data_IF_644390673379
#
_entry.id   IF_644390673379
#
_cell.length_a   1.000
_cell.length_b   1.000
_cell.length_c   1.000
_cell.angle_alpha   90.00
_cell.angle_beta   90.00
_cell.angle_gamma   90.00
#
_symmetry.space_group_name_H-M   'P 1'
#
loop_
_entity.id
_entity.type
_entity.pdbx_description
1 polymer ?
#
# COMPACT_ATOMS: atom_id res chain seq x y z
N UNK A 1 26.34 17.96 -0.83
CA UNK A 1 25.60 16.86 -0.53
C UNK A 1 26.79 16.05 0.86
N UNK A 2 27.10 15.85 2.44
CA UNK A 2 28.24 15.16 2.80
C UNK A 2 28.15 13.78 2.14
N UNK A 3 29.27 12.63 2.43
CA UNK A 3 29.08 11.68 2.18
C UNK A 3 28.55 10.62 2.86
N UNK A 4 28.42 11.60 4.32
CA UNK A 4 27.84 10.71 5.12
C UNK A 4 26.04 10.46 4.81
N UNK A 5 25.47 11.75 3.97
CA UNK A 5 24.44 11.88 3.85
C UNK A 5 24.12 10.77 2.54
N UNK A 6 25.02 10.70 2.13
CA UNK A 6 24.87 9.68 0.35
C UNK A 6 24.66 8.79 1.31
N UNK A 7 25.61 8.15 1.71
CA UNK A 7 25.46 6.59 2.70
C UNK A 7 23.97 6.72 3.22
N UNK A 8 23.16 7.97 4.44
CA UNK A 8 21.81 7.41 4.25
C UNK A 8 20.95 7.14 3.30
N UNK A 9 21.34 8.47 2.76
CA UNK A 9 20.10 7.79 1.37
C UNK A 9 20.51 6.24 0.94
N UNK A 10 21.50 6.21 0.30
CA UNK A 10 22.10 4.66 -0.22
C UNK A 10 21.23 3.63 0.94
N UNK A 11 21.30 3.65 2.30
CA UNK A 11 21.25 2.70 3.14
C UNK A 11 19.26 2.75 3.02
N UNK A 12 19.02 4.05 3.10
CA UNK A 12 17.25 4.10 3.28
C UNK A 12 17.02 3.41 1.53
N UNK A 13 17.23 3.55 0.78
CA UNK A 13 16.81 2.94 -0.78
C UNK A 13 17.09 1.23 -0.68
N UNK A 14 18.15 1.01 -0.23
CA UNK A 14 18.20 -0.31 -0.17
C UNK A 14 17.30 -0.74 0.94
N UNK A 15 16.67 -0.39 2.43
CA UNK A 15 15.86 -0.91 3.07
C UNK A 15 14.97 -0.79 2.68
N UNK A 16 14.31 0.19 1.44
CA UNK A 16 13.41 0.33 1.06
C UNK A 16 12.71 -1.18 0.01
N UNK A 17 13.84 -1.35 -0.96
CA UNK A 17 14.25 -2.71 -1.94
C UNK A 17 13.93 -4.00 -1.38
N UNK A 18 14.57 -3.94 0.04
CA UNK A 18 14.24 -4.90 0.73
C UNK A 18 12.71 -5.25 1.48
N UNK A 19 12.22 -4.23 1.66
CA UNK A 19 10.89 -3.99 1.90
C UNK A 19 9.65 -4.65 0.88
N UNK A 20 10.32 -4.27 -0.45
CA UNK A 20 9.48 -5.01 -1.62
C UNK A 20 9.51 -6.08 -2.10
N UNK A 21 10.51 -6.97 -1.71
CA UNK A 21 10.98 -8.16 -2.16
C UNK A 21 10.37 -8.98 -0.89
N UNK A 22 10.12 -8.09 0.71
CA UNK A 22 9.77 -9.41 1.87
C UNK A 22 7.99 -9.27 1.88
N UNK A 23 7.43 -7.74 0.95
CA UNK A 23 6.33 -8.30 0.71
C UNK A 23 5.69 -8.22 -0.38
N UNK A 24 6.43 -9.05 -0.95
CA UNK A 24 6.11 -9.61 -2.78
C UNK A 24 5.85 -8.22 -3.39
N UNK A 25 6.11 -7.47 -3.24
CA UNK A 25 5.97 -5.59 -4.10
C UNK A 25 6.91 -5.72 -5.24
N UNK A 26 7.92 -6.47 -5.47
CA UNK A 26 8.97 -6.53 -5.91
C UNK A 26 8.37 -6.75 -8.02
N UNK A 27 6.93 -7.24 -8.04
CA UNK A 27 6.74 -7.70 -9.23
C UNK A 27 5.60 -6.28 -9.77
N UNK A 28 5.72 -5.61 -9.13
CA UNK A 28 4.24 -4.16 -9.33
C UNK A 28 5.19 -2.96 -9.52
N UNK A 29 4.37 -2.22 -10.50
CA UNK A 29 5.14 -0.80 -10.81
C UNK A 29 5.28 0.30 -9.58
N UNK A 30 5.69 1.16 -10.06
CA UNK A 30 5.70 2.69 -8.87
C UNK A 30 4.48 3.00 -8.30
N UNK A 31 3.25 3.19 -9.29
CA UNK A 31 2.16 3.66 -8.66
C UNK A 31 1.64 2.54 -8.03
N UNK A 32 1.99 1.24 -8.44
CA UNK A 32 0.92 -0.11 -8.01
C UNK A 32 1.71 0.08 -5.97
N UNK A 33 3.37 0.22 -5.92
CA UNK A 33 3.80 0.15 -4.38
C UNK A 33 3.46 1.42 -3.79
N UNK A 34 3.29 2.46 -4.11
CA UNK A 34 2.64 3.29 -3.88
C UNK A 34 1.39 3.69 -3.21
N UNK A 35 0.11 3.01 -3.87
CA UNK A 35 -0.55 2.44 -3.44
C UNK A 35 -0.68 1.89 -2.25
N UNK A 36 -0.07 0.45 -2.34
CA UNK A 36 0.45 -0.25 -1.18
C UNK A 36 0.61 0.27 -0.36
N UNK A 37 1.99 1.08 -0.29
CA UNK A 37 2.19 1.85 1.10
C UNK A 37 0.89 3.12 1.78
N UNK A 38 0.69 3.42 0.88
CA UNK A 38 -0.66 4.04 0.96
C UNK A 38 -1.71 3.38 1.96
N UNK A 39 -1.69 2.34 1.51
CA UNK A 39 -2.63 1.48 2.18
C UNK A 39 -1.92 1.12 3.90
N UNK A 40 -1.21 0.81 3.82
CA UNK A 40 -0.36 0.33 5.19
C UNK A 40 -0.08 1.47 6.24
N UNK A 41 -0.27 2.86 5.61
CA UNK A 41 0.07 4.13 6.08
C UNK A 41 -1.49 4.53 6.58
N UNK A 42 -2.04 4.54 6.45
CA UNK A 42 -3.81 4.38 6.23
C UNK A 42 -4.10 3.85 7.61
N UNK A 43 -3.89 2.44 7.55
CA UNK A 43 -4.07 1.15 8.88
C UNK A 43 -3.33 1.82 9.52
N UNK A 44 -1.87 2.12 9.69
CA UNK A 44 -1.07 2.43 10.90
C UNK A 44 -2.09 3.37 11.73
N UNK A 45 -2.40 4.62 10.97
CA UNK A 45 -2.52 6.11 11.42
C UNK A 45 -4.44 5.75 12.09
N UNK A 46 -4.78 5.10 11.66
CA UNK A 46 -6.34 5.05 11.77
C UNK A 46 -7.18 3.55 12.14
N UNK A 47 -6.08 2.80 12.07
CA UNK A 47 -6.40 1.57 12.63
C UNK A 47 -7.35 0.27 11.15
N UNK A 48 -7.88 1.77 10.58
CA UNK A 48 -8.66 0.58 9.37
C UNK A 48 -8.57 1.81 7.75
N UNK A 49 -8.52 1.15 6.85
CA UNK A 49 -8.59 2.31 5.93
C UNK A 49 -9.12 1.63 5.04
N UNK A 50 -10.61 1.77 4.10
CA UNK A 50 -11.11 1.85 3.16
C UNK A 50 -10.61 2.55 1.42
N UNK A 51 -11.40 2.28 0.63
CA UNK A 51 -10.91 2.36 -0.72
C UNK A 51 -10.75 4.10 -0.88
N UNK A 52 -12.04 4.89 -0.34
CA UNK A 52 -12.05 6.26 -0.07
C UNK A 52 -10.76 6.57 -0.12
N UNK A 53 -10.19 6.16 1.22
CA UNK A 53 -9.15 6.87 1.92
C UNK A 53 -8.04 6.41 0.84
N UNK A 54 -7.84 5.80 0.54
CA UNK A 54 -6.42 5.40 -0.36
C UNK A 54 -6.50 6.47 -1.48
N UNK A 55 -7.74 6.40 -2.54
CA UNK A 55 -7.97 7.53 -3.43
C UNK A 55 -7.68 9.26 -3.20
N UNK A 56 -8.08 9.23 -1.65
CA UNK A 56 -8.16 10.65 -1.22
C UNK A 56 -6.75 10.68 -0.93
N UNK A 57 -5.73 9.72 -0.44
CA UNK A 57 -4.54 10.02 -0.05
C UNK A 57 -3.66 9.62 -0.87
N UNK A 58 -3.54 9.04 -2.10
CA UNK A 58 -2.98 8.75 -2.79
C UNK A 58 -2.42 9.82 -3.73
N UNK A 59 -3.57 10.16 -4.41
CA UNK A 59 -3.77 11.51 -5.47
C UNK A 59 -4.22 10.75 -6.76
N UNK A 60 -4.39 9.50 -6.67
CA UNK A 60 -4.92 8.63 -7.92
C UNK A 60 -6.22 8.57 -8.12
N UNK A 61 -6.58 8.36 -9.62
CA UNK A 61 -8.31 8.02 -9.55
C UNK A 61 -8.49 6.89 -9.54
N UNK A 62 -10.17 6.96 -9.12
CA UNK A 62 -10.50 5.66 -8.90
C UNK A 62 -10.24 4.49 -9.75
N UNK A 63 -10.33 4.50 -11.15
CA UNK A 63 -9.81 3.17 -11.76
C UNK A 63 -8.49 2.89 -11.73
N UNK A 64 -7.29 3.71 -11.08
CA UNK A 64 -6.01 2.86 -10.89
C UNK A 64 -5.89 2.59 -9.57
N UNK A 65 -6.64 2.83 -8.48
CA UNK A 65 -6.70 2.48 -7.04
C UNK A 65 -7.25 1.17 -7.04
N UNK A 66 -8.96 0.89 -7.53
CA UNK A 66 -9.60 -0.46 -7.94
C UNK A 66 -8.76 -1.86 -8.92
N UNK A 67 -7.84 -0.84 -9.80
CA UNK A 67 -6.77 -1.96 -10.46
C UNK A 67 -5.81 -2.48 -9.56
N UNK A 68 -5.44 -1.46 -8.93
CA UNK A 68 -4.01 -1.98 -8.05
C UNK A 68 -4.47 -3.06 -6.91
N UNK A 69 -5.58 -2.71 -6.13
CA UNK A 69 -5.90 -3.47 -4.93
C UNK A 69 -6.51 -4.57 -5.95
N UNK A 70 -7.43 -5.07 -6.47
CA UNK A 70 -7.68 -5.76 -7.52
C UNK A 70 -6.33 -6.74 -7.79
N UNK A 71 -5.24 -6.27 -8.17
CA UNK A 71 -3.82 -7.41 -8.25
C UNK A 71 -3.15 -7.28 -6.75
N UNK A 72 -3.82 -6.79 -5.71
CA UNK A 72 -2.85 -7.46 -4.45
C UNK A 72 -3.95 -8.39 -3.93
N UNK A 73 -5.39 -8.36 -4.33
CA UNK A 73 -6.39 -9.34 -3.90
C UNK A 73 -5.37 -10.73 -4.84
N UNK A 74 -5.43 -10.59 -5.82
CA UNK A 74 -5.35 -11.75 -6.56
C UNK A 74 -3.96 -12.58 -6.37
N UNK A 75 -3.31 -11.88 -5.79
CA UNK A 75 -1.46 -11.84 -4.89
C UNK A 75 -2.36 -12.35 -3.50
N UNK A 76 -2.96 -12.43 -2.65
CA UNK A 76 -3.71 -12.52 -1.67
C UNK A 76 -2.59 -11.88 -0.57
N UNK A 77 -1.98 -10.43 -1.08
CA UNK A 77 -1.98 -9.42 -0.12
C UNK A 77 -2.73 -8.66 0.67
N UNK A 78 -3.70 -8.23 -0.08
CA UNK A 78 -5.13 -8.01 0.75
C UNK A 78 -6.28 -8.43 0.88
N UNK A 79 -7.46 -8.53 1.70
CA UNK A 79 -8.38 -8.71 1.87
C UNK A 79 -9.57 -7.56 1.90
N UNK A 80 -10.80 -7.68 1.20
CA UNK A 80 -11.63 -6.79 1.26
C UNK A 80 -12.71 -7.50 2.22
N UNK A 81 -12.82 -6.32 3.23
CA UNK A 81 -13.87 -6.73 4.72
C UNK A 81 -15.03 -5.58 4.01
N UNK A 82 -16.27 -6.51 4.19
CA UNK A 82 -17.54 -5.87 4.51
C UNK A 82 -17.29 -5.22 5.59
N UNK A 83 -18.52 -3.79 5.57
CA UNK A 83 -18.99 -3.57 6.89
C UNK A 83 -19.90 -4.01 7.47
N UNK A 84 -19.70 -4.68 8.61
CA UNK A 84 -21.51 -5.39 9.43
C UNK A 84 -22.31 -4.29 9.61
N UNK A 85 -22.24 -3.14 9.47
CA UNK A 85 -22.87 -1.50 9.71
C UNK A 85 -23.53 -0.85 8.33
N UNK A 86 -22.62 -1.22 7.87
CA UNK A 86 -22.74 -0.55 6.31
C UNK A 86 -22.29 -1.15 5.06
N UNK A 87 -23.46 -2.04 4.33
CA UNK A 87 -23.17 -2.85 2.93
C UNK A 87 -22.33 -1.73 2.01
N UNK A 88 -22.80 -0.67 1.89
CA UNK A 88 -21.24 -0.09 0.73
C UNK A 88 -20.38 0.59 1.59
N UNK A 89 -19.55 -0.20 2.86
CA UNK A 89 -18.66 0.63 3.19
C UNK A 89 -17.76 -0.67 3.13
N UNK A 90 -16.45 -0.69 2.46
CA UNK A 90 -15.86 -1.93 2.44
C UNK A 90 -14.11 -1.57 2.82
N UNK A 91 -13.90 -2.37 3.90
CA UNK A 91 -12.45 -2.42 4.06
C UNK A 91 -11.66 -3.19 3.89
N UNK A 92 -9.91 -2.38 3.60
CA UNK A 92 -9.51 -3.48 3.19
C UNK A 92 -8.18 -3.96 4.59
N UNK A 93 -7.71 -4.98 4.48
CA UNK A 93 -6.90 -5.49 5.24
C UNK A 93 -5.90 -6.53 4.80
N UNK A 94 -4.62 -5.58 5.54
CA UNK A 94 -3.48 -6.01 5.02
C UNK A 94 -3.45 -7.52 5.44
N UNK A 95 -2.89 -8.53 4.12
CA UNK A 95 -2.98 -10.13 4.50
C UNK A 95 -0.88 -10.15 5.09
N UNK A 96 -1.13 -9.77 6.03
CA UNK A 96 0.63 -10.00 6.69
C UNK A 96 0.61 -11.64 6.88
N UNK A 97 1.69 -12.29 5.75
CA UNK A 97 1.99 -13.22 6.45
C UNK A 97 2.94 -13.52 7.51
#
# INVERSE_FOLDING_TARGET
MSKKYIKQISNILQMLENLDRDLNLSSFNETEKKIYYTIANQVHKNGQCNISDVINASGFSRSTVYKAIKAFEDKKMVVLVQSNSDKREVFISLAIA
#
